data_IF_211807001826
#
_entry.id   IF_211807001826
#
_cell.length_a   1.000
_cell.length_b   1.000
_cell.length_c   1.000
_cell.angle_alpha   90.00
_cell.angle_beta   90.00
_cell.angle_gamma   90.00
#
_symmetry.space_group_name_H-M   'P 1'
#
loop_
_entity.id
_entity.type
_entity.pdbx_description
1 polymer ?
#
# COMPACT_ATOMS: atom_id res chain seq x y z
N UNK A 1 -19.87 36.94 -11.03
CA UNK A 1 -18.79 35.96 -11.23
C UNK A 1 -19.20 34.34 -11.53
N UNK A 2 -18.52 33.77 -12.77
CA UNK A 2 -19.05 33.26 -13.36
C UNK A 2 -18.21 31.84 -12.84
N UNK A 3 -19.56 30.52 -12.36
CA UNK A 3 -18.47 29.63 -12.10
C UNK A 3 -17.94 28.61 -13.11
N UNK A 4 -16.97 28.68 -13.16
CA UNK A 4 -16.10 27.95 -14.13
C UNK A 4 -16.38 26.45 -13.60
N UNK A 5 -16.91 25.52 -14.23
CA UNK A 5 -17.34 24.26 -14.32
C UNK A 5 -15.77 23.56 -13.98
N UNK A 6 -15.63 23.37 -12.68
CA UNK A 6 -14.25 22.51 -12.24
C UNK A 6 -14.34 21.35 -12.96
N UNK A 7 -14.19 20.63 -14.02
CA UNK A 7 -14.31 19.84 -14.33
C UNK A 7 -13.63 18.32 -13.53
N UNK A 8 -13.94 17.61 -13.42
CA UNK A 8 -13.88 16.72 -12.70
C UNK A 8 -12.52 16.00 -12.72
N UNK A 9 -11.71 16.53 -12.10
CA UNK A 9 -9.50 15.99 -12.03
C UNK A 9 -9.67 14.94 -11.70
N UNK A 10 -9.51 13.97 -12.53
CA UNK A 10 -9.73 12.66 -12.23
C UNK A 10 -8.71 11.90 -11.00
N UNK A 11 -10.16 10.92 -10.24
CA UNK A 11 -10.04 10.32 -9.13
C UNK A 11 -9.39 9.42 -9.20
N UNK A 12 -8.15 9.52 -7.91
CA UNK A 12 -7.05 9.31 -7.83
C UNK A 12 -6.58 8.20 -7.17
N UNK A 13 -7.51 6.78 -7.16
CA UNK A 13 -7.43 5.73 -6.30
C UNK A 13 -6.47 4.93 -6.48
N UNK A 14 -6.56 4.09 -5.26
CA UNK A 14 -6.73 2.49 -5.45
C UNK A 14 -8.15 1.63 -5.20
N UNK A 15 -7.56 0.50 -5.48
CA UNK A 15 -9.37 -0.19 -4.78
C UNK A 15 -9.87 0.19 -3.79
N UNK A 16 -9.10 0.60 -2.68
CA UNK A 16 -9.98 1.17 -1.26
C UNK A 16 -9.82 2.56 -1.07
N UNK A 17 -9.09 3.18 -0.98
CA UNK A 17 -8.46 4.65 -0.83
C UNK A 17 -8.76 5.25 -2.01
N UNK A 18 -8.70 6.98 -1.65
CA UNK A 18 -8.56 8.02 -2.36
C UNK A 18 -6.90 8.75 -1.95
N UNK A 19 -6.49 9.20 -2.96
CA UNK A 19 -4.82 9.74 -2.62
C UNK A 19 -5.51 11.16 -2.41
N UNK A 20 -4.35 11.99 -2.08
CA UNK A 20 -4.81 13.48 -2.33
C UNK A 20 -4.55 14.13 -3.50
N UNK A 21 -4.04 13.89 -4.18
CA UNK A 21 -3.60 14.75 -5.79
C UNK A 21 -2.88 13.01 -6.33
N UNK A 22 -2.45 13.41 -7.63
CA UNK A 22 -2.17 12.12 -8.20
C UNK A 22 -0.71 11.99 -8.23
N UNK A 23 0.47 12.95 -7.72
CA UNK A 23 1.69 12.14 -7.44
C UNK A 23 1.69 11.57 -6.27
N UNK A 24 0.82 11.22 -5.31
CA UNK A 24 1.19 10.31 -4.11
C UNK A 24 0.49 9.05 -5.14
N UNK A 25 -0.58 9.29 -5.62
CA UNK A 25 -1.09 7.82 -6.47
C UNK A 25 -0.04 7.21 -7.35
N UNK A 26 0.45 8.22 -8.22
CA UNK A 26 1.82 7.87 -8.79
C UNK A 26 2.72 7.14 -7.68
N UNK A 27 3.40 7.71 -7.21
CA UNK A 27 4.80 7.45 -5.96
C UNK A 27 3.69 6.17 -5.57
N UNK A 28 3.29 5.63 -4.83
CA UNK A 28 2.37 4.43 -4.85
C UNK A 28 1.81 3.51 -5.24
N UNK A 29 2.10 3.79 -6.81
CA UNK A 29 1.55 2.87 -8.13
C UNK A 29 2.99 2.33 -8.47
N UNK A 30 4.23 3.21 -7.99
CA UNK A 30 5.46 2.75 -8.88
C UNK A 30 6.58 2.57 -7.57
N UNK A 31 6.18 2.25 -6.46
CA UNK A 31 6.59 1.54 -5.12
C UNK A 31 7.37 0.89 -5.27
N UNK A 32 8.56 0.34 -5.12
CA UNK A 32 9.00 -1.31 -4.75
C UNK A 32 9.44 -1.51 -3.33
N UNK A 33 8.60 -2.60 -3.15
CA UNK A 33 8.44 -3.36 -1.66
C UNK A 33 9.54 -4.86 -1.68
N UNK A 34 10.78 -4.45 -1.46
CA UNK A 34 11.38 -5.97 -1.34
C UNK A 34 10.88 -7.14 -0.36
N UNK A 35 11.10 -8.31 -0.28
CA UNK A 35 10.51 -8.97 0.49
C UNK A 35 11.55 -8.69 1.72
N UNK A 36 10.83 -8.99 3.01
CA UNK A 36 11.23 -8.27 4.13
C UNK A 36 11.29 -6.78 4.25
N UNK A 37 10.33 -5.83 3.44
CA UNK A 37 10.18 -4.88 3.75
C UNK A 37 9.05 -4.78 4.38
N UNK A 38 9.38 -3.94 6.15
CA UNK A 38 7.92 -3.31 6.78
C UNK A 38 7.45 -2.22 6.36
N UNK A 39 5.99 -2.79 6.28
CA UNK A 39 4.81 -2.29 5.12
C UNK A 39 3.74 -2.15 6.38
N UNK A 40 3.03 -0.75 6.37
CA UNK A 40 1.39 -0.47 7.34
C UNK A 40 0.47 -0.42 5.80
N UNK A 41 -0.61 -1.41 5.99
CA UNK A 41 -1.78 -1.33 5.26
C UNK A 41 -2.51 0.31 5.61
N UNK A 42 -2.76 0.84 4.32
CA UNK A 42 -3.61 1.69 4.17
C UNK A 42 -4.66 1.96 5.10
N UNK A 43 -5.93 1.46 4.76
CA UNK A 43 -6.98 1.13 5.34
C UNK A 43 -7.08 0.89 6.55
N UNK A 44 -6.15 -0.17 7.29
CA UNK A 44 -6.33 -0.92 8.25
C UNK A 44 -5.49 -0.25 9.73
N UNK A 45 -4.40 0.11 8.83
CA UNK A 45 -3.23 0.61 10.14
C UNK A 45 -2.41 -0.70 10.50
N UNK A 46 -2.94 -1.67 10.38
CA UNK A 46 -1.66 -2.75 10.66
C UNK A 46 -0.48 -2.93 9.80
N UNK A 47 0.58 -3.25 10.58
CA UNK A 47 1.84 -3.50 10.06
C UNK A 47 2.29 -5.19 10.06
N UNK A 48 3.05 -5.05 9.20
CA UNK A 48 3.23 -5.93 8.54
C UNK A 48 4.38 -6.77 7.88
N UNK A 49 4.86 -7.45 7.35
CA UNK A 49 5.97 -7.37 6.09
C UNK A 49 5.85 -8.44 4.80
N UNK A 50 6.64 -7.79 3.84
CA UNK A 50 6.26 -8.78 2.87
C UNK A 50 7.14 -9.68 2.62
N UNK A 51 6.23 -10.52 2.59
CA UNK A 51 6.65 -12.07 2.63
C UNK A 51 6.99 -12.98 1.30
N UNK A 52 6.22 -12.75 -0.08
CA UNK A 52 6.19 -13.15 -0.86
C UNK A 52 6.12 -12.21 -2.28
N UNK A 53 6.20 -12.12 -3.58
CA UNK A 53 5.83 -11.30 -4.74
C UNK A 53 4.27 -12.59 -5.39
N UNK A 54 3.56 -12.41 -6.25
CA UNK A 54 2.93 -12.87 -6.51
C UNK A 54 2.96 -12.83 -7.92
N UNK A 55 2.26 -14.12 -8.96
CA UNK A 55 2.05 -13.88 -9.92
C UNK A 55 1.97 -12.86 -10.70
N UNK A 56 0.77 -12.32 -10.45
CA UNK A 56 0.20 -11.12 -10.57
C UNK A 56 0.96 -10.18 -9.92
N UNK A 57 1.35 -8.74 -11.46
CA UNK A 57 1.57 -7.73 -11.15
C UNK A 57 1.05 -6.66 -10.09
N UNK A 58 1.83 -6.22 -8.89
CA UNK A 58 1.44 -5.26 -8.40
C UNK A 58 0.56 -5.89 -7.01
N UNK A 59 0.68 -7.06 -6.50
CA UNK A 59 0.42 -7.87 -5.71
C UNK A 59 1.78 -8.49 -5.18
N UNK A 60 1.62 -8.81 -3.64
CA UNK A 60 2.29 -9.26 -2.65
C UNK A 60 1.62 -9.91 -1.39
N UNK A 61 2.13 -10.85 -1.02
CA UNK A 61 1.80 -11.36 0.41
C UNK A 61 2.66 -10.81 1.45
N UNK A 62 1.37 -10.15 2.50
CA UNK A 62 1.92 -9.50 3.80
C UNK A 62 1.65 -10.53 4.79
N UNK A 63 2.34 -10.73 5.56
CA UNK A 63 2.48 -11.42 6.66
C UNK A 63 2.52 -10.53 7.67
N UNK A 64 1.16 -10.38 9.07
CA UNK A 64 0.67 -9.46 10.08
C UNK A 64 0.70 -10.24 11.49
N UNK A 65 0.89 -11.48 11.17
CA UNK A 65 1.14 -12.27 12.21
C UNK A 65 1.51 -13.94 11.95
N UNK A 66 2.59 -14.78 13.04
CA UNK A 66 3.22 -15.79 12.89
C UNK A 66 2.27 -16.74 12.47
N UNK A 67 0.56 -16.92 12.06
CA UNK A 67 0.04 -18.14 11.61
C UNK A 67 -0.04 -18.18 10.28
N UNK A 68 0.04 -18.72 9.69
CA UNK A 68 -0.41 -18.96 7.89
C UNK A 68 -1.63 -18.26 7.40
N UNK A 69 -2.77 -18.15 8.52
CA UNK A 69 -4.30 -17.06 8.24
C UNK A 69 -3.80 -15.78 8.13
N UNK A 70 -2.70 -15.51 9.08
CA UNK A 70 -2.32 -14.15 9.36
C UNK A 70 -1.33 -13.54 7.94
N UNK A 71 -1.50 -14.03 7.11
CA UNK A 71 -0.76 -14.23 5.30
C UNK A 71 -1.92 -13.42 4.67
N UNK A 72 -2.09 -11.89 4.08
CA UNK A 72 -2.72 -11.56 3.29
C UNK A 72 -2.37 -10.81 1.62
N UNK A 73 -2.96 -11.73 1.01
CA UNK A 73 -3.09 -10.95 -0.72
C UNK A 73 -3.28 -9.22 -0.58
N UNK A 74 -2.38 -8.10 -0.68
CA UNK A 74 -2.39 -6.90 -0.27
C UNK A 74 -1.83 -6.08 -2.08
N UNK A 75 -2.81 -5.51 -2.30
CA UNK A 75 -2.46 -4.62 -3.39
C UNK A 75 -1.09 -3.49 -3.10
N UNK A 76 0.02 -3.31 -3.69
CA UNK A 76 1.64 -2.32 -3.22
C UNK A 76 0.74 -1.25 -3.39
N UNK A 77 -0.29 -0.59 -4.09
CA UNK A 77 -0.48 0.59 -3.76
C UNK A 77 -1.04 0.93 -1.91
N UNK A 78 -1.50 -0.09 -1.65
CA UNK A 78 -2.56 0.16 -0.27
C UNK A 78 -1.50 0.00 0.67
N UNK A 79 0.08 -0.31 0.55
CA UNK A 79 0.99 -0.32 2.05
C UNK A 79 1.61 1.15 1.08
N UNK A 80 2.22 1.25 2.30
CA UNK A 80 3.10 2.45 3.06
C UNK A 80 4.66 1.60 3.65
N UNK A 81 5.36 2.39 2.78
CA UNK A 81 6.86 1.50 3.05
C UNK A 81 7.35 1.87 4.41
N UNK A 82 7.54 1.40 5.56
CA UNK A 82 8.58 1.84 6.56
C UNK A 82 10.04 2.05 6.78
N UNK A 83 10.11 3.25 7.11
CA UNK A 83 11.56 4.01 6.36
C UNK A 83 12.96 3.14 7.56
N UNK A 84 12.78 2.68 8.51
CA UNK A 84 13.28 2.63 9.54
C UNK A 84 12.85 1.09 9.91
N UNK A 85 14.36 -0.13 10.09
CA UNK A 85 14.03 -1.11 10.76
C UNK A 85 13.62 -1.52 12.05
N UNK A 86 12.89 -0.89 13.06
CA UNK A 86 13.13 -0.26 14.18
C UNK A 86 11.48 -1.23 14.73
N UNK A 87 11.02 -2.07 13.63
CA UNK A 87 9.61 -3.01 14.06
C UNK A 87 9.78 -4.07 13.77
N UNK A 88 11.01 -4.85 13.75
CA UNK A 88 11.14 -6.04 13.57
C UNK A 88 11.14 -6.98 14.92
N UNK A 89 10.69 -6.69 15.65
CA UNK A 89 10.82 -7.54 16.95
C UNK A 89 9.24 -7.69 16.97
N UNK A 90 8.15 -7.84 16.30
CA UNK A 90 7.26 -8.64 16.87
C UNK A 90 6.88 -9.29 15.42
N UNK A 91 7.63 -10.42 15.70
CA UNK A 91 7.64 -12.14 15.30
C UNK A 91 8.91 -12.94 16.19
#
# INVERSE_FOLDING_TARGET
>A
MSIKNSGVIGLYTCSCHLFKNYDEAKKAKNQKLPIGTGVKNRCTGIIGIINEFCKQKGYVIVKYGKLPKDHHLEHVQELIKLENSDQLELF
#
